data_IF_422413622093
#
_entry.id   IF_422413622093
#
_cell.length_a   1.000
_cell.length_b   1.000
_cell.length_c   1.000
_cell.angle_alpha   90.00
_cell.angle_beta   90.00
_cell.angle_gamma   90.00
#
_symmetry.space_group_name_H-M   'P 1'
#
loop_
_entity.id
_entity.type
_entity.pdbx_description
1 polymer ?
#
# COMPACT_ATOMS: atom_id res chain seq x y z
N UNK A 1 -0.04 -32.92 11.88
CA UNK A 1 1.40 -31.82 11.71
C UNK A 1 1.31 -31.14 10.86
N UNK A 2 0.12 -29.94 10.24
CA UNK A 2 0.67 -29.17 9.31
C UNK A 2 2.13 -28.37 8.78
N UNK A 3 2.41 -28.80 7.47
CA UNK A 3 3.64 -28.18 7.13
C UNK A 3 3.41 -26.80 7.38
N UNK A 4 4.33 -25.83 7.87
CA UNK A 4 4.34 -24.77 8.39
C UNK A 4 4.90 -24.10 6.59
N UNK A 5 4.01 -23.80 5.58
CA UNK A 5 4.42 -23.30 4.28
C UNK A 5 5.56 -22.36 4.74
N UNK A 6 6.75 -22.39 4.52
CA UNK A 6 7.20 -21.59 4.46
C UNK A 6 7.19 -20.34 3.75
N UNK A 7 6.97 -19.35 3.99
CA UNK A 7 6.86 -18.21 2.86
C UNK A 7 8.44 -18.03 0.83
N UNK A 8 7.99 -18.59 0.22
CA UNK A 8 8.42 -18.10 -0.11
C UNK A 8 8.90 -16.33 -0.69
N UNK A 9 10.06 -16.37 0.24
CA UNK A 9 10.26 -14.47 0.01
C UNK A 9 10.97 -14.81 -1.35
N UNK A 10 11.53 -15.46 -2.41
CA UNK A 10 11.93 -15.55 -3.72
C UNK A 10 10.91 -14.57 -4.31
N UNK A 11 9.77 -15.39 -3.94
CA UNK A 11 8.44 -14.46 -5.14
C UNK A 11 8.47 -12.54 -4.22
N UNK A 12 8.45 -12.40 -3.24
CA UNK A 12 8.29 -11.37 -3.01
C UNK A 12 9.76 -10.30 -3.26
N UNK A 13 11.01 -10.65 -3.50
CA UNK A 13 11.80 -10.03 -3.67
C UNK A 13 12.15 -10.08 -5.35
N UNK A 14 11.49 -11.20 -6.43
CA UNK A 14 11.07 -11.41 -7.80
C UNK A 14 10.53 -9.84 -7.77
N UNK A 15 8.96 -9.90 -7.17
CA UNK A 15 7.90 -8.52 -7.23
C UNK A 15 8.72 -7.29 -7.12
N UNK A 16 9.50 -6.98 -5.75
CA UNK A 16 10.36 -5.87 -5.79
C UNK A 16 11.43 -5.56 -7.03
N UNK A 17 11.94 -7.00 -7.76
CA UNK A 17 12.95 -6.14 -8.83
C UNK A 17 11.84 -5.78 -9.94
N UNK A 18 11.17 -6.57 -10.17
CA UNK A 18 9.94 -5.93 -11.36
C UNK A 18 9.83 -4.65 -11.64
N UNK A 19 9.22 -4.29 -10.06
CA UNK A 19 8.55 -2.85 -9.75
C UNK A 19 9.75 -1.63 -9.98
N UNK A 20 10.79 -2.29 -8.80
CA UNK A 20 12.15 -1.20 -9.03
C UNK A 20 12.60 -1.10 -10.54
N UNK A 21 12.42 -2.51 -11.24
CA UNK A 21 12.99 -2.14 -13.27
C UNK A 21 11.86 -1.21 -14.12
N UNK A 22 10.90 -1.42 -13.44
CA UNK A 22 9.36 -0.51 -14.05
C UNK A 22 9.81 1.10 -13.59
N UNK A 23 10.29 1.35 -12.82
CA UNK A 23 10.57 2.53 -12.34
C UNK A 23 12.00 2.77 -12.95
N UNK A 24 12.42 2.24 -13.10
CA UNK A 24 14.07 2.54 -14.09
C UNK A 24 13.53 2.50 -15.71
N UNK A 25 12.47 2.10 -15.97
CA UNK A 25 12.30 2.49 -17.06
C UNK A 25 12.05 3.28 -17.61
N UNK A 26 10.55 3.82 -17.04
CA UNK A 26 9.88 4.70 -16.64
C UNK A 26 10.70 6.10 -16.30
N UNK A 27 11.65 5.81 -15.82
CA UNK A 27 12.24 7.12 -15.19
C UNK A 27 13.21 7.85 -16.92
N UNK A 28 13.80 6.86 -17.33
CA UNK A 28 14.42 6.88 -18.64
C UNK A 28 13.47 7.14 -19.77
N UNK A 29 12.29 6.90 -19.85
CA UNK A 29 11.16 7.06 -20.78
C UNK A 29 11.21 9.03 -20.60
N UNK A 30 10.43 9.03 -19.25
CA UNK A 30 10.36 10.29 -19.19
C UNK A 30 11.48 10.95 -19.07
N UNK A 31 13.10 11.05 -19.41
CA UNK A 31 13.77 11.86 -19.33
C UNK A 31 14.30 11.95 -20.58
N UNK A 32 14.04 10.64 -21.38
CA UNK A 32 14.04 11.13 -23.27
C UNK A 32 13.16 11.91 -23.68
N UNK A 33 12.07 12.01 -23.23
CA UNK A 33 10.61 12.70 -23.56
C UNK A 33 11.08 14.27 -23.32
N UNK A 34 11.40 14.26 -22.39
CA UNK A 34 11.89 15.63 -21.26
C UNK A 34 12.85 16.46 -22.40
N UNK A 35 13.62 15.86 -23.29
CA UNK A 35 15.34 16.11 -23.85
C UNK A 35 14.20 16.58 -24.92
N UNK A 36 13.26 15.42 -25.74
CA UNK A 36 12.72 15.92 -27.20
C UNK A 36 11.83 16.89 -27.17
N UNK A 37 11.46 17.33 -25.95
CA UNK A 37 10.30 18.33 -25.75
C UNK A 37 10.76 19.56 -25.76
N UNK A 38 12.17 19.64 -25.18
CA UNK A 38 12.79 20.85 -24.72
C UNK A 38 12.70 22.40 -25.43
N UNK A 39 12.39 21.87 -26.62
CA UNK A 39 11.78 23.02 -27.92
C UNK A 39 10.67 23.06 -28.66
N UNK A 40 9.25 22.17 -27.97
CA UNK A 40 8.07 22.11 -28.26
C UNK A 40 6.83 22.95 -27.59
N UNK A 41 6.34 23.61 -28.46
CA UNK A 41 4.60 24.74 -27.89
C UNK A 41 4.75 24.02 -25.93
N UNK A 42 4.63 25.12 -25.12
CA UNK A 42 4.37 25.09 -23.83
C UNK A 42 3.44 24.04 -23.28
N UNK A 43 2.29 24.28 -23.88
CA UNK A 43 1.16 23.30 -23.81
C UNK A 43 0.98 21.96 -23.39
N UNK A 44 1.52 21.40 -25.13
CA UNK A 44 1.38 20.36 -25.36
C UNK A 44 2.95 19.15 -24.81
N UNK A 45 3.75 20.36 -24.60
CA UNK A 45 4.64 19.78 -23.88
C UNK A 45 4.35 19.30 -22.54
N UNK A 46 3.75 20.66 -21.99
CA UNK A 46 3.29 20.42 -20.46
C UNK A 46 2.54 19.05 -20.00
N UNK A 47 1.50 18.61 -20.60
CA UNK A 47 0.87 17.61 -20.41
C UNK A 47 1.73 16.57 -20.76
N UNK A 48 2.54 16.32 -21.53
CA UNK A 48 3.17 15.06 -21.64
C UNK A 48 4.02 14.92 -20.54
N UNK A 49 5.00 15.93 -20.13
CA UNK A 49 5.08 15.68 -18.72
C UNK A 49 4.64 15.65 -18.05
N UNK A 50 3.23 15.64 -17.67
CA UNK A 50 2.61 15.62 -16.68
C UNK A 50 2.13 14.33 -16.54
N UNK A 51 1.77 13.93 -17.47
CA UNK A 51 1.33 12.08 -17.36
C UNK A 51 2.71 11.57 -17.52
N UNK A 52 3.85 11.82 -17.68
CA UNK A 52 5.02 11.21 -17.63
C UNK A 52 5.16 10.62 -16.05
N UNK A 53 5.41 11.96 -15.32
CA UNK A 53 5.08 12.38 -13.08
C UNK A 53 4.41 11.16 -13.17
N UNK A 54 2.87 11.16 -13.93
CA UNK A 54 1.97 10.73 -12.65
C UNK A 54 2.03 9.04 -13.04
N UNK A 55 2.57 9.15 -14.19
CA UNK A 55 2.68 7.29 -14.61
C UNK A 55 3.84 7.00 -13.52
N UNK A 56 5.16 7.68 -13.06
CA UNK A 56 6.42 7.55 -12.71
C UNK A 56 5.97 7.41 -11.13
N UNK A 57 5.01 8.56 -10.66
CA UNK A 57 4.64 8.35 -8.61
C UNK A 57 3.87 7.32 -8.82
N UNK A 58 3.41 6.51 -9.92
CA UNK A 58 2.47 5.38 -9.19
C UNK A 58 3.31 3.75 -9.45
N UNK A 59 4.65 3.95 -10.51
CA UNK A 59 5.20 2.97 -10.44
C UNK A 59 6.23 3.18 -9.34
N UNK A 60 6.35 4.05 -8.58
CA UNK A 60 7.14 4.41 -7.04
C UNK A 60 6.04 4.05 -5.62
N UNK A 61 5.23 4.19 -6.15
CA UNK A 61 3.83 3.55 -5.30
C UNK A 61 3.95 2.25 -5.43
N UNK A 62 4.11 1.50 -6.44
CA UNK A 62 4.16 -0.26 -6.57
C UNK A 62 5.31 -0.75 -6.12
N UNK A 63 6.49 -0.24 -6.11
CA UNK A 63 7.92 -0.52 -6.11
C UNK A 63 8.04 -0.24 -4.64
N UNK A 64 7.58 0.70 -3.50
CA UNK A 64 7.51 0.75 -2.06
C UNK A 64 6.06 -0.33 -1.52
N UNK A 65 4.80 -0.81 -2.30
CA UNK A 65 4.10 -1.23 -1.54
C UNK A 65 4.97 -2.66 -1.73
N UNK A 66 5.56 -3.20 -2.89
CA UNK A 66 6.61 -4.34 -2.73
C UNK A 66 7.38 -4.57 -1.69
N UNK A 67 8.50 -3.98 -1.72
CA UNK A 67 9.44 -3.35 -0.12
C UNK A 67 8.37 -3.38 0.91
N UNK A 68 7.17 -3.18 1.47
CA UNK A 68 6.43 -3.00 2.88
C UNK A 68 6.32 -4.42 2.76
N UNK A 69 5.51 -5.57 1.65
CA UNK A 69 5.34 -6.41 1.42
C UNK A 69 6.71 -7.96 1.47
N UNK A 70 7.86 -7.36 1.37
CA UNK A 70 8.77 -8.02 1.13
C UNK A 70 9.57 -8.20 2.99
N UNK A 71 9.28 -6.67 3.57
CA UNK A 71 9.28 -6.74 4.69
C UNK A 71 8.40 -7.28 5.94
N UNK A 72 7.46 -7.04 5.78
CA UNK A 72 6.33 -8.08 6.99
C UNK A 72 6.77 -9.58 6.35
N UNK A 73 7.12 -10.20 5.01
CA UNK A 73 7.11 -11.39 4.64
C UNK A 73 8.60 -11.97 6.01
N UNK A 74 9.29 -10.88 5.65
CA UNK A 74 10.52 -11.35 6.33
C UNK A 74 10.54 -11.36 8.09
N UNK A 75 9.90 -10.09 8.83
CA UNK A 75 9.42 -9.96 10.06
C UNK A 75 8.59 -10.92 10.57
N UNK A 76 7.38 -11.10 9.88
CA UNK A 76 6.32 -11.86 10.38
C UNK A 76 6.33 -13.24 9.84
N UNK A 77 6.91 -13.73 9.07
CA UNK A 77 7.02 -15.23 8.35
C UNK A 77 5.59 -15.18 7.78
N UNK A 78 4.44 -14.62 7.58
CA UNK A 78 3.19 -14.11 7.03
C UNK A 78 3.02 -12.96 5.69
N UNK A 79 2.53 -13.41 4.44
CA UNK A 79 2.02 -11.74 4.33
C UNK A 79 1.69 -11.18 4.60
N UNK A 80 0.81 -11.04 5.54
CA UNK A 80 -0.01 -10.05 6.36
C UNK A 80 0.76 -9.50 7.49
N UNK A 81 0.42 -8.53 7.83
CA UNK A 81 0.57 -7.94 8.93
C UNK A 81 0.70 -6.22 8.72
N UNK A 82 1.45 -5.66 9.56
CA UNK A 82 1.33 -4.17 9.59
C UNK A 82 2.96 -3.80 10.35
N UNK A 83 3.36 -2.62 9.55
CA UNK A 83 5.40 -2.30 9.85
C UNK A 83 4.96 -0.68 10.35
N UNK A 84 5.45 -0.66 11.40
CA UNK A 84 5.57 1.16 12.49
C UNK A 84 7.01 1.50 12.13
N UNK A 85 7.21 2.54 11.16
CA UNK A 85 8.69 3.02 10.89
C UNK A 85 7.90 4.66 10.38
N UNK A 86 9.18 5.68 10.76
CA UNK A 86 8.94 6.65 10.14
C UNK A 86 7.97 7.51 10.07
N UNK A 87 7.65 7.08 11.29
CA UNK A 87 5.85 8.10 11.28
C UNK A 87 5.12 8.19 10.53
N UNK A 88 5.02 6.37 10.02
CA UNK A 88 3.68 5.46 9.46
C UNK A 88 3.71 4.03 10.09
N UNK A 89 2.12 4.16 9.65
CA UNK A 89 2.06 2.46 9.79
C UNK A 89 1.68 2.12 8.37
N UNK A 90 1.92 0.91 7.39
CA UNK A 90 1.73 0.89 6.12
C UNK A 90 1.48 -1.02 6.44
N UNK A 91 0.76 -1.58 5.84
CA UNK A 91 0.60 -3.14 5.86
C UNK A 91 -0.73 -3.65 4.74
N UNK A 92 -0.65 -5.44 5.19
CA UNK A 92 -1.94 -5.73 4.40
C UNK A 92 -2.10 -6.79 5.60
N UNK A 93 -3.64 -6.74 5.48
CA UNK A 93 -4.25 -7.83 6.67
C UNK A 93 -5.41 -8.63 5.77
N UNK A 94 -5.69 -9.62 6.19
CA UNK A 94 -6.56 -10.61 5.44
C UNK A 94 -7.74 -11.05 6.54
N UNK A 95 -8.67 -10.35 6.25
CA UNK A 95 -9.99 -10.48 7.12
C UNK A 95 -11.22 -11.58 6.29
N UNK A 96 -12.39 -12.27 6.95
CA UNK A 96 -13.31 -13.12 6.86
C UNK A 96 -14.22 -12.38 6.58
N UNK A 97 -14.49 -11.55 5.63
CA UNK A 97 -15.63 -11.24 5.05
C UNK A 97 -16.49 -11.81 4.18
N UNK A 98 -17.55 -11.99 5.01
CA UNK A 98 -18.97 -12.84 3.88
C UNK A 98 -19.28 -12.11 3.06
N UNK A 99 -19.89 -12.83 1.56
CA UNK A 99 -20.65 -12.05 0.58
C UNK A 99 -22.06 -11.42 1.13
N UNK A 100 -22.13 -10.54 1.09
CA UNK A 100 -23.52 -9.63 1.61
C UNK A 100 -23.43 -9.01 2.87
N UNK A 101 -22.09 -8.90 3.41
CA UNK A 101 -22.21 -8.38 4.95
C UNK A 101 -22.52 -6.94 4.88
N UNK A 102 -23.62 -6.92 5.95
CA UNK A 102 -23.74 -5.25 5.74
C UNK A 102 -22.28 -4.58 6.15
N UNK A 103 -22.31 -3.15 5.64
CA UNK A 103 -21.49 -2.39 6.01
C UNK A 103 -21.39 -1.79 7.65
N UNK A 104 -22.54 -1.89 8.50
CA UNK A 104 -22.23 -2.02 9.81
C UNK A 104 -21.34 -3.26 10.24
N UNK A 105 -22.11 -4.44 10.12
CA UNK A 105 -21.20 -6.05 10.21
C UNK A 105 -19.62 -5.55 9.75
N UNK A 106 -19.24 -5.32 8.21
CA UNK A 106 -18.04 -5.44 7.94
C UNK A 106 -17.08 -4.32 8.78
N UNK A 107 -18.07 -2.96 9.36
CA UNK A 107 -17.03 -2.22 10.08
C UNK A 107 -16.41 -3.46 11.55
N UNK A 108 -17.31 -3.91 12.20
CA UNK A 108 -17.01 -4.54 13.09
C UNK A 108 -15.83 -6.10 13.08
N UNK A 109 -16.11 -6.16 11.95
CA UNK A 109 -15.24 -7.67 11.66
C UNK A 109 -13.88 -6.87 11.38
N UNK A 110 -13.78 -5.67 10.62
CA UNK A 110 -12.56 -4.90 10.50
C UNK A 110 -11.77 -4.58 11.70
N UNK A 111 -12.79 -4.20 12.30
CA UNK A 111 -11.72 -3.44 14.07
C UNK A 111 -11.55 -4.40 14.60
N UNK A 112 -11.92 -6.31 14.76
CA UNK A 112 -12.26 -6.98 15.65
C UNK A 112 -10.80 -7.91 15.07
N UNK A 113 -10.96 -7.88 13.78
CA UNK A 113 -9.31 -7.96 13.12
C UNK A 113 -8.16 -7.37 12.77
N UNK A 114 -8.18 -5.94 12.95
CA UNK A 114 -7.21 -5.18 13.11
C UNK A 114 -6.78 -4.22 14.59
N UNK A 115 -7.66 -4.39 15.20
CA UNK A 115 -7.60 -2.91 15.95
C UNK A 115 -6.42 -3.33 16.60
N UNK A 116 -6.00 -4.58 17.67
CA UNK A 116 -4.99 -4.78 18.21
C UNK A 116 -3.88 -4.71 17.38
N UNK A 117 -3.64 -5.23 16.54
CA UNK A 117 -2.18 -4.75 15.61
C UNK A 117 -2.01 -3.35 15.60
N UNK A 118 -2.75 -2.98 15.24
CA UNK A 118 -3.18 -1.19 15.08
C UNK A 118 -2.87 -0.17 16.18
N UNK A 119 -3.29 -0.80 17.25
CA UNK A 119 -3.50 0.11 18.52
C UNK A 119 -1.35 -0.55 18.65
N UNK A 120 -1.21 -1.47 18.80
CA UNK A 120 0.07 -1.81 19.21
C UNK A 120 1.57 -0.86 17.89
N UNK A 121 1.03 -0.56 16.97
CA UNK A 121 1.69 -0.39 15.87
C UNK A 121 1.74 1.25 16.36
N UNK A 122 0.67 2.11 16.62
CA UNK A 122 0.41 3.34 16.88
C UNK A 122 1.28 3.54 17.80
N UNK A 123 0.95 2.46 19.39
CA UNK A 123 1.87 2.49 20.54
C UNK A 123 3.48 2.81 20.22
N UNK A 124 3.71 2.09 19.43
CA UNK A 124 5.29 1.62 18.67
C UNK A 124 6.22 3.05 18.15
N UNK A 125 5.04 3.62 17.73
CA UNK A 125 5.18 5.41 17.21
C UNK A 125 4.92 6.28 18.37
N UNK A 126 4.70 5.82 19.20
CA UNK A 126 4.83 6.55 20.40
C UNK A 126 2.98 7.61 20.23
N UNK A 127 2.59 7.40 19.46
CA UNK A 127 0.93 7.97 19.15
C UNK A 127 -0.57 7.14 19.48
N UNK A 128 -1.29 7.44 19.38
CA UNK A 128 -2.88 6.96 19.52
C UNK A 128 -3.71 7.08 18.32
N UNK A 129 -4.57 5.92 18.37
CA UNK A 129 -5.32 6.06 16.76
C UNK A 129 -6.01 7.47 16.87
N UNK A 130 -6.38 8.06 15.83
CA UNK A 130 -7.67 9.32 15.86
C UNK A 130 -8.77 8.65 15.47
N UNK A 131 -9.00 7.51 14.71
CA UNK A 131 -10.35 7.03 14.14
C UNK A 131 -10.20 5.51 14.12
N UNK A 132 -11.18 4.72 14.15
CA UNK A 132 -11.72 3.40 14.30
C UNK A 132 -10.78 3.10 13.36
N UNK A 133 -10.05 1.14 13.69
CA UNK A 133 -9.28 0.76 12.83
C UNK A 133 -9.41 -0.05 11.23
N UNK A 134 -11.24 0.02 11.04
CA UNK A 134 -11.30 0.09 9.52
C UNK A 134 -11.34 1.83 8.87
N UNK A 135 -11.10 2.46 9.73
CA UNK A 135 -10.61 4.18 8.53
C UNK A 135 -9.59 4.03 8.44
N UNK A 136 -8.83 3.09 8.86
CA UNK A 136 -7.34 3.07 8.28
C UNK A 136 -6.90 1.95 6.97
N UNK A 137 -8.32 1.29 6.53
CA UNK A 137 -8.26 0.39 5.85
C UNK A 137 -8.82 0.39 4.36
N UNK A 138 -8.18 0.15 3.31
CA UNK A 138 -9.02 0.09 1.55
C UNK A 138 -8.99 -1.23 1.16
N UNK A 139 -9.98 -2.09 0.91
CA UNK A 139 -10.18 -3.66 0.11
C UNK A 139 -9.16 -3.04 -1.11
N UNK A 140 -8.49 -4.28 -1.40
CA UNK A 140 -7.90 -4.59 -2.89
C UNK A 140 -8.71 -5.81 -3.48
N UNK A 141 -8.68 -5.55 -4.54
CA UNK A 141 -9.41 -5.96 -5.51
C UNK A 141 -9.19 -7.90 -5.05
N UNK A 142 -9.96 -8.78 -5.45
CA UNK A 142 -10.10 -9.82 -5.21
C UNK A 142 -9.94 -10.46 -3.59
N UNK A 143 -9.29 -12.14 -3.52
CA UNK A 143 -9.36 -12.34 -2.25
C UNK A 143 -7.93 -13.11 -2.31
N UNK A 144 -7.93 -13.61 -0.83
CA UNK A 144 -6.71 -14.92 -0.86
C UNK A 144 -7.13 -15.87 -1.39
N UNK A 145 -5.96 -16.92 -1.12
CA UNK A 145 -6.53 -18.38 -1.31
C UNK A 145 -6.97 -19.35 -0.39
N UNK A 146 -7.43 -18.38 0.41
CA UNK A 146 -7.99 -18.90 1.78
C UNK A 146 -9.69 -18.23 1.80
N UNK A 147 -10.06 -17.35 0.27
CA UNK A 147 -11.47 -16.46 0.38
C UNK A 147 -11.33 -15.84 1.16
N UNK A 148 -10.37 -14.87 1.70
CA UNK A 148 -10.20 -14.07 2.45
C UNK A 148 -10.32 -12.61 2.07
N UNK A 149 -10.89 -11.21 2.55
CA UNK A 149 -11.23 -10.00 1.67
C UNK A 149 -9.82 -9.77 1.93
N UNK A 150 -8.73 -8.98 1.59
CA UNK A 150 -7.69 -9.05 1.50
C UNK A 150 -7.36 -6.96 1.75
N UNK A 151 -7.27 -6.51 2.51
CA UNK A 151 -7.22 -4.89 3.04
C UNK A 151 -5.76 -4.21 3.28
N UNK A 152 -5.55 -3.18 1.86
CA UNK A 152 -4.35 -2.25 2.50
C UNK A 152 -4.80 -1.12 3.79
N UNK A 153 -3.77 -1.45 4.48
CA UNK A 153 -3.73 -0.40 6.03
C UNK A 153 -2.79 0.82 5.88
N UNK A 154 -3.43 1.79 5.96
CA UNK A 154 -2.16 2.96 5.94
C UNK A 154 -2.28 4.08 6.69
N UNK A 155 -1.84 3.92 7.53
CA UNK A 155 -1.62 5.58 8.71
C UNK A 155 -0.51 6.25 8.79
N UNK A 156 -0.76 8.11 8.69
CA UNK A 156 0.78 8.94 9.68
C UNK A 156 0.47 9.40 10.54
N UNK A 157 1.49 9.49 11.44
CA UNK A 157 1.42 10.38 12.51
C UNK A 157 1.18 11.96 12.16
N UNK A 158 0.45 12.36 13.20
CA UNK A 158 0.41 14.33 12.46
C UNK A 158 0.40 14.69 14.12
N UNK A 159 1.37 15.11 14.85
CA UNK A 159 1.43 15.23 16.23
C UNK A 159 1.48 13.77 17.20
N UNK A 160 0.44 13.98 18.64
CA UNK A 160 0.60 12.51 19.06
C UNK A 160 -0.63 11.77 18.48
N UNK A 161 -1.38 11.90 17.23
CA UNK A 161 -2.29 10.98 16.59
C UNK A 161 -1.95 10.12 15.51
N UNK A 162 -2.09 9.12 15.34
CA UNK A 162 -2.19 8.28 13.85
C UNK A 162 -3.68 8.25 13.23
N UNK A 163 -3.49 9.04 12.03
CA UNK A 163 -4.56 9.80 11.20
C UNK A 163 -4.31 8.91 10.02
N UNK A 164 -5.53 8.46 9.27
CA UNK A 164 -5.80 7.32 8.57
C UNK A 164 -5.58 8.31 7.20
N UNK A 165 -4.44 7.00 6.51
CA UNK A 165 -3.55 7.64 5.06
C UNK A 165 -4.19 7.17 4.07
N UNK A 166 -5.43 6.56 4.12
CA UNK A 166 -6.08 5.39 2.81
C UNK A 166 -6.45 6.46 1.79
N UNK A 167 -6.65 7.62 2.26
CA UNK A 167 -7.16 8.44 1.14
C UNK A 167 -6.52 9.30 0.39
N UNK A 168 -4.75 9.50 0.61
CA UNK A 168 -3.73 9.67 -0.04
C UNK A 168 -3.49 8.91 -0.93
N UNK A 169 -3.30 7.22 -0.82
CA UNK A 169 -3.57 6.90 -1.91
C UNK A 169 -4.68 6.54 -2.76
N UNK A 170 -5.71 6.83 -2.57
CA UNK A 170 -6.59 7.27 -3.56
C UNK A 170 -6.21 8.28 -4.60
N UNK A 171 -5.15 8.93 -4.48
CA UNK A 171 -4.63 10.23 -5.55
C UNK A 171 -4.10 9.65 -7.12
N UNK A 172 -3.82 8.20 -6.45
CA UNK A 172 -3.23 7.44 -7.84
C UNK A 172 -4.36 6.41 -8.12
N UNK A 173 -5.05 6.25 -7.84
CA UNK A 173 -6.40 5.54 -8.48
C UNK A 173 -7.35 6.08 -9.53
N UNK A 174 -7.59 7.53 -8.72
CA UNK A 174 -8.59 8.33 -9.62
C UNK A 174 -8.10 9.29 -10.71
N UNK A 175 -7.36 8.32 -11.68
CA UNK A 175 -6.47 8.95 -12.69
C UNK A 175 -6.41 8.39 -14.18
N UNK A 176 -7.53 7.39 -14.31
CA UNK A 176 -8.44 6.93 -15.60
C UNK A 176 -9.74 7.12 -15.63
#
# INVERSE_FOLDING_TARGET
MHAMSSIDLSRYEADLAAAEAEVKRIRGENAKLADTLRGAPKEASREHLRRGAASLAAAKERAEAARVALRIAQETGSPYGLLAREGRVVGTVAVAIPVGTPSADRARLIDEALGAELTSAASALGVVLAAPAERYTRERPGRDPDGRTLLDVAGHVEGDVLMPAVSRAAKGARGR
#
